data_IF_766895415110
#
_entry.id   IF_766895415110
#
_cell.length_a   1.000
_cell.length_b   1.000
_cell.length_c   1.000
_cell.angle_alpha   90.00
_cell.angle_beta   90.00
_cell.angle_gamma   90.00
#
_symmetry.space_group_name_H-M   'P 1'
#
loop_
_entity.id
_entity.type
_entity.pdbx_description
1 polymer ?
#
# COMPACT_ATOMS: atom_id res chain seq x y z
N UNK A 1 -12.94 18.72 -25.04
CA UNK A 1 -11.54 19.39 -24.13
C UNK A 1 -11.59 20.08 -23.03
N UNK A 2 -12.98 19.86 -21.66
CA UNK A 2 -12.80 20.44 -20.65
C UNK A 2 -12.59 19.44 -19.79
N UNK A 3 -12.88 18.22 -20.30
CA UNK A 3 -12.74 16.45 -19.49
C UNK A 3 -11.58 16.46 -19.31
N UNK A 4 -10.82 16.15 -20.14
CA UNK A 4 -9.28 15.67 -19.97
C UNK A 4 -8.26 16.41 -18.88
N UNK A 5 -8.38 17.81 -19.64
CA UNK A 5 -7.78 18.84 -18.58
C UNK A 5 -7.97 18.28 -16.96
N UNK A 6 -9.25 18.35 -16.76
CA UNK A 6 -9.86 17.91 -15.49
C UNK A 6 -9.17 16.35 -14.72
N UNK A 7 -9.22 15.76 -15.74
CA UNK A 7 -8.43 14.45 -14.95
C UNK A 7 -6.86 14.97 -14.59
N UNK A 8 -6.73 15.27 -15.90
CA UNK A 8 -5.03 15.72 -15.84
C UNK A 8 -4.76 16.13 -14.73
N UNK A 9 -5.05 17.34 -13.96
CA UNK A 9 -5.28 18.21 -12.91
C UNK A 9 -5.96 17.43 -11.41
N UNK A 10 -6.62 16.67 -11.58
CA UNK A 10 -6.79 15.99 -10.12
C UNK A 10 -5.79 14.99 -10.45
N UNK A 11 -5.03 14.25 -11.68
CA UNK A 11 -3.82 13.29 -11.17
C UNK A 11 -2.92 13.83 -10.62
N UNK A 12 -2.47 15.22 -11.33
CA UNK A 12 -1.13 15.91 -10.80
C UNK A 12 -1.87 15.90 -9.05
N UNK A 13 -2.86 16.56 -8.96
CA UNK A 13 -3.02 16.68 -7.46
C UNK A 13 -2.45 15.81 -6.30
N UNK A 14 -3.66 14.89 -6.83
CA UNK A 14 -3.50 13.60 -6.12
C UNK A 14 -1.68 12.72 -6.34
N UNK A 15 -1.02 12.94 -7.06
CA UNK A 15 0.15 12.78 -7.14
C UNK A 15 0.97 13.16 -5.85
N UNK A 16 1.00 14.89 -6.19
CA UNK A 16 1.58 15.56 -5.37
C UNK A 16 1.28 15.39 -3.83
N UNK A 17 -0.14 15.52 -3.59
CA UNK A 17 -0.50 14.69 -1.94
C UNK A 17 -0.31 13.53 -1.34
N UNK A 18 -0.03 12.44 -2.46
CA UNK A 18 0.13 10.88 -1.86
C UNK A 18 2.00 11.18 -1.62
N UNK A 19 2.75 11.94 -2.86
CA UNK A 19 4.12 12.06 -2.20
C UNK A 19 4.36 12.60 -1.24
N UNK A 20 3.92 13.54 -0.76
CA UNK A 20 3.81 14.67 0.65
C UNK A 20 3.56 13.65 1.72
N UNK A 21 2.70 13.52 1.38
CA UNK A 21 1.87 12.01 2.51
C UNK A 21 3.11 11.61 3.05
N UNK A 22 3.51 10.44 1.84
CA UNK A 22 4.30 9.76 2.10
C UNK A 22 5.91 10.06 2.61
N UNK A 23 6.28 11.35 2.19
CA UNK A 23 7.37 11.93 3.09
C UNK A 23 7.37 12.46 4.74
N UNK A 24 6.09 12.53 4.65
CA UNK A 24 6.10 12.95 6.18
C UNK A 24 5.80 11.25 7.22
N UNK A 25 5.40 10.29 6.53
CA UNK A 25 5.48 8.95 7.54
C UNK A 25 6.82 8.71 8.23
N UNK A 26 8.17 8.95 7.45
CA UNK A 26 8.66 8.93 8.32
C UNK A 26 9.20 9.69 9.23
N UNK A 27 8.88 11.18 9.56
CA UNK A 27 9.04 11.85 10.64
C UNK A 27 8.32 11.13 12.20
N UNK A 28 6.78 10.44 11.30
CA UNK A 28 6.16 10.19 12.32
C UNK A 28 7.02 8.73 13.07
N UNK A 29 7.46 7.64 12.60
CA UNK A 29 8.01 6.63 12.72
C UNK A 29 9.14 6.32 13.32
N UNK A 30 9.86 7.48 12.93
CA UNK A 30 11.51 7.58 13.16
C UNK A 30 12.56 7.18 12.41
N UNK A 31 12.00 7.06 11.16
CA UNK A 31 12.54 6.25 10.06
C UNK A 31 11.65 5.89 9.04
N UNK A 32 12.82 5.02 8.29
CA UNK A 32 11.72 4.71 6.86
C UNK A 32 10.93 3.76 7.47
N UNK A 33 9.89 3.22 6.81
CA UNK A 33 8.76 1.58 6.92
C UNK A 33 10.05 0.72 6.84
N UNK A 34 9.67 -0.22 8.02
CA UNK A 34 10.23 -1.56 8.13
C UNK A 34 9.54 -2.19 8.59
N UNK A 35 9.66 -3.78 8.66
CA UNK A 35 8.68 -4.53 9.12
C UNK A 35 8.52 -4.17 10.48
N UNK A 36 9.76 -3.73 11.47
CA UNK A 36 9.74 -3.61 13.01
C UNK A 36 8.69 -2.37 13.31
N UNK A 37 8.58 -1.44 12.38
CA UNK A 37 7.69 -0.15 12.93
C UNK A 37 6.06 -0.12 11.82
N UNK A 38 6.22 -1.03 11.36
CA UNK A 38 4.82 -1.66 10.62
C UNK A 38 3.61 -1.15 11.20
N UNK A 39 3.77 -2.10 12.65
CA UNK A 39 1.87 -1.80 13.25
C UNK A 39 2.18 -0.40 13.90
N UNK A 40 2.84 0.55 13.87
CA UNK A 40 2.95 2.18 14.52
C UNK A 40 2.49 2.87 13.11
N UNK A 41 3.19 1.93 11.94
CA UNK A 41 2.42 3.02 10.85
C UNK A 41 0.88 2.52 10.51
N UNK A 42 0.66 1.29 10.56
CA UNK A 42 -0.65 0.95 10.18
C UNK A 42 -2.34 1.23 11.19
N UNK A 43 -1.57 1.60 12.21
CA UNK A 43 -2.15 2.36 13.67
C UNK A 43 -2.68 3.85 13.30
N UNK A 44 -1.28 4.76 12.85
CA UNK A 44 -1.40 5.96 12.58
C UNK A 44 -2.46 7.02 11.51
N UNK A 45 -3.23 7.67 11.36
CA UNK A 45 -4.22 8.30 10.61
C UNK A 45 -3.40 8.68 9.87
N UNK A 46 -2.35 9.53 10.53
CA UNK A 46 -1.39 10.69 9.72
C UNK A 46 -0.17 9.94 8.55
N UNK A 47 -0.24 8.49 8.54
CA UNK A 47 0.88 7.61 7.83
C UNK A 47 -0.39 6.81 7.12
N UNK A 48 -1.85 6.23 7.76
CA UNK A 48 -2.47 5.84 6.78
C UNK A 48 -4.02 6.39 6.79
N UNK A 49 -5.01 6.54 6.19
CA UNK A 49 -6.50 7.09 6.08
C UNK A 49 -7.19 6.37 6.68
N UNK A 50 -6.97 5.20 6.58
CA UNK A 50 -7.85 4.48 7.35
C UNK A 50 -6.57 3.49 8.37
N UNK A 51 -7.54 3.50 9.89
CA UNK A 51 -6.27 2.51 10.35
C UNK A 51 -6.39 1.01 9.87
N UNK A 52 -5.35 0.44 9.91
CA UNK A 52 -5.23 -0.85 9.24
C UNK A 52 -4.81 -2.21 9.93
N UNK A 53 -5.86 -2.88 10.07
CA UNK A 53 -5.18 -4.66 10.32
C UNK A 53 -4.80 -5.33 9.62
N UNK A 54 -3.72 -6.56 9.53
CA UNK A 54 -3.70 -7.11 8.46
C UNK A 54 -3.98 -9.03 8.88
N UNK A 55 -5.13 -9.18 7.88
CA UNK A 55 -5.58 -10.73 7.94
C UNK A 55 -4.69 -11.41 6.68
N UNK A 56 -4.32 -12.66 7.32
CA UNK A 56 -3.56 -13.86 6.71
C UNK A 56 -4.29 -14.40 6.15
N UNK A 57 -5.14 -13.89 5.17
CA UNK A 57 -6.02 -15.02 4.21
C UNK A 57 -6.19 -15.09 2.80
N UNK A 58 -6.57 -15.78 2.43
CA UNK A 58 -6.58 -15.67 0.60
C UNK A 58 -7.85 -15.80 0.21
N UNK A 59 -8.70 -16.25 1.22
CA UNK A 59 -10.85 -15.83 0.56
C UNK A 59 -10.85 -14.35 0.21
N UNK A 60 -10.77 -14.15 -1.05
CA UNK A 60 -11.18 -13.02 -1.57
C UNK A 60 -9.89 -12.27 -1.86
N UNK A 61 -8.40 -12.90 -2.53
CA UNK A 61 -7.75 -12.69 -3.23
C UNK A 61 -7.22 -13.67 -4.41
N UNK A 62 -7.44 -12.69 -5.48
CA UNK A 62 -7.50 -13.19 -7.39
C UNK A 62 -6.08 -14.17 -7.23
N UNK A 63 -5.57 -15.32 -7.78
CA UNK A 63 -4.90 -16.12 -8.17
C UNK A 63 -3.44 -15.13 -8.31
N UNK A 64 -3.59 -13.42 -8.68
CA UNK A 64 -2.37 -13.40 -9.05
C UNK A 64 -2.05 -12.14 -8.10
N UNK A 65 -3.54 -12.00 -6.87
CA UNK A 65 -3.30 -10.76 -5.33
C UNK A 65 -2.43 -11.23 -4.45
N UNK A 66 -1.77 -10.76 -4.16
CA UNK A 66 -0.91 -10.99 -2.34
C UNK A 66 -1.46 -10.11 -1.58
N UNK A 67 -2.17 -8.89 -1.89
CA UNK A 67 -2.90 -8.41 -1.11
C UNK A 67 -4.20 -7.46 -1.34
N UNK A 68 -5.15 -7.19 -0.57
CA UNK A 68 -6.30 -6.70 -1.27
C UNK A 68 -7.27 -5.61 -0.01
N UNK A 69 -7.06 -4.22 0.29
CA UNK A 69 -7.78 -3.71 1.55
C UNK A 69 -9.38 -4.22 1.12
N UNK A 70 -10.17 -4.03 2.44
CA UNK A 70 -11.55 -4.18 2.62
C UNK A 70 -11.59 -3.31 3.83
N UNK A 71 -12.43 -1.79 3.62
CA UNK A 71 -13.04 -0.78 4.21
C UNK A 71 -14.07 -1.30 5.02
N UNK A 72 -14.05 -1.21 6.05
CA UNK A 72 -15.15 -1.35 7.02
C UNK A 72 -15.78 -0.34 7.52
N UNK A 73 -16.80 0.21 7.57
CA UNK A 73 -17.89 1.16 8.18
C UNK A 73 -18.22 0.69 9.26
N UNK A 74 -17.99 1.58 10.35
CA UNK A 74 -18.06 1.06 12.22
C UNK A 74 -18.89 2.56 12.62
N UNK A 75 -19.65 2.61 13.70
CA UNK A 75 -19.51 3.76 14.65
C UNK A 75 -18.54 4.55 15.10
N UNK A 76 -17.23 3.88 15.06
CA UNK A 76 -15.92 4.52 15.39
C UNK A 76 -15.54 5.29 14.26
N UNK A 77 -16.14 5.00 12.61
CA UNK A 77 -15.36 5.64 11.49
C UNK A 77 -14.81 4.35 10.71
N UNK A 78 -14.84 4.21 9.59
CA UNK A 78 -14.01 3.79 8.65
C UNK A 78 -12.48 3.12 9.29
N UNK A 79 -12.71 1.32 9.15
CA UNK A 79 -11.28 0.76 9.43
C UNK A 79 -11.31 -0.08 8.27
N UNK A 80 -9.83 -0.30 7.95
CA UNK A 80 -9.23 -0.63 6.95
C UNK A 80 -8.81 -2.62 7.09
N UNK A 81 -9.37 -3.90 6.80
CA UNK A 81 -8.64 -5.03 6.62
C UNK A 81 -8.00 -4.99 5.39
N UNK A 82 -6.40 -5.43 5.65
CA UNK A 82 -5.84 -5.13 4.75
C UNK A 82 -5.64 -7.43 4.42
N UNK A 83 -6.37 -7.90 3.46
CA UNK A 83 -5.86 -9.14 3.47
C UNK A 83 -4.76 -9.63 2.38
N UNK A 84 -4.36 -10.47 3.35
CA UNK A 84 -2.63 -10.68 2.85
C UNK A 84 -2.49 -11.84 2.34
N UNK A 85 -1.76 -12.48 1.57
CA UNK A 85 -1.52 -13.96 1.05
C UNK A 85 -0.86 -14.89 2.71
N UNK A 86 -1.65 -15.78 2.65
CA UNK A 86 -0.88 -16.19 3.91
C UNK A 86 0.61 -16.63 4.06
N UNK A 87 1.15 -16.89 2.92
CA UNK A 87 2.43 -17.34 2.30
C UNK A 87 3.83 -16.00 2.90
N UNK A 88 3.30 -14.40 2.98
CA UNK A 88 3.68 -13.13 3.63
C UNK A 88 3.63 -13.52 5.01
N UNK A 89 3.21 -14.41 5.72
CA UNK A 89 2.92 -14.20 7.55
C UNK A 89 4.42 -14.41 8.37
N UNK A 90 5.38 -15.03 7.46
CA UNK A 90 6.80 -15.34 7.76
C UNK A 90 7.94 -14.45 6.85
N UNK A 91 7.04 -14.17 6.66
CA UNK A 91 8.51 -13.29 5.42
C UNK A 91 8.06 -11.58 5.87
N UNK A 92 8.72 -11.47 7.15
CA UNK A 92 8.20 -9.65 7.50
C UNK A 92 9.00 -8.39 6.48
N UNK A 93 10.46 -9.18 6.09
CA UNK A 93 10.92 -8.15 4.44
C UNK A 93 10.20 -8.11 3.74
N UNK A 94 9.46 -9.01 2.81
CA UNK A 94 8.40 -8.99 2.03
C UNK A 94 7.40 -8.26 2.37
N UNK A 95 6.43 -8.20 3.68
CA UNK A 95 5.35 -7.81 4.02
C UNK A 95 5.29 -6.48 3.91
N UNK A 96 6.21 -5.95 4.77
CA UNK A 96 6.25 -4.37 4.79
C UNK A 96 6.72 -3.54 3.27
N UNK A 97 7.18 -4.36 2.15
CA UNK A 97 7.15 -3.57 0.82
C UNK A 97 5.82 -3.71 0.48
N UNK A 98 5.03 -4.80 0.42
CA UNK A 98 3.60 -5.32 0.13
C UNK A 98 2.56 -4.07 0.77
N UNK A 99 2.69 -3.67 1.77
CA UNK A 99 1.93 -2.85 2.84
C UNK A 99 2.22 -1.70 2.23
N UNK A 100 3.56 -1.14 2.22
CA UNK A 100 3.95 0.15 1.82
C UNK A 100 3.52 0.23 -0.37
N UNK A 101 2.90 -0.60 -1.13
CA UNK A 101 2.30 -0.51 -2.04
C UNK A 101 0.79 -0.16 -2.41
N UNK A 102 0.46 -1.37 -1.44
CA UNK A 102 -0.72 -1.04 -0.77
C UNK A 102 -0.92 -0.03 -0.36
N UNK A 103 -0.34 1.20 0.34
CA UNK A 103 -0.62 2.09 1.06
C UNK A 103 -1.44 3.27 -0.01
N UNK A 104 -1.27 3.44 -1.06
CA UNK A 104 -2.47 3.93 -1.40
C UNK A 104 -3.22 4.18 -1.96
N UNK A 105 -3.68 2.31 -2.36
CA UNK A 105 -4.93 1.99 -2.68
C UNK A 105 -5.83 2.04 -1.03
N UNK A 106 -5.10 1.78 0.24
CA UNK A 106 -5.81 2.36 1.18
C UNK A 106 -6.77 3.54 1.56
N UNK A 107 -5.52 4.56 1.05
CA UNK A 107 -5.50 6.13 1.21
C UNK A 107 -6.79 6.46 -0.03
N UNK A 108 -6.55 6.09 -1.03
CA UNK A 108 -7.06 6.32 -2.46
C UNK A 108 -7.74 5.60 -2.73
N UNK A 109 -8.23 4.38 -2.46
CA UNK A 109 -8.74 3.24 -3.38
C UNK A 109 -8.97 3.74 -4.67
N UNK A 110 -10.18 3.62 -5.38
CA UNK A 110 -10.03 3.28 -6.93
C UNK A 110 -9.17 4.50 -7.79
N UNK A 111 -9.10 5.43 -6.81
CA UNK A 111 -8.19 6.40 -7.79
C UNK A 111 -6.22 6.26 -7.44
N UNK A 112 -6.10 5.50 -7.01
CA UNK A 112 -4.67 4.95 -6.59
C UNK A 112 -4.55 4.34 -8.42
N UNK A 113 -3.31 4.60 -8.60
CA UNK A 113 -2.81 4.22 -10.02
C UNK A 113 -1.27 3.75 -9.71
N UNK A 114 -1.15 2.42 -10.24
CA UNK A 114 0.04 1.77 -10.29
C UNK A 114 1.28 2.53 -9.76
N UNK A 115 1.26 3.50 -10.88
CA UNK A 115 2.25 5.07 -10.73
C UNK A 115 2.65 5.44 -9.13
N UNK A 116 1.11 5.83 -9.09
CA UNK A 116 1.30 6.40 -6.89
C UNK A 116 1.71 5.48 -6.13
N UNK A 117 1.42 3.99 -6.18
CA UNK A 117 1.39 3.34 -5.76
C UNK A 117 2.86 2.37 -5.49
N UNK A 118 3.62 2.56 -6.20
CA UNK A 118 5.26 2.34 -6.86
C UNK A 118 5.74 3.39 -5.59
N UNK A 119 5.49 5.09 -6.20
CA UNK A 119 6.18 5.72 -5.90
C UNK A 119 6.27 5.84 -4.60
N UNK A 120 4.43 5.70 -3.66
CA UNK A 120 4.39 5.89 -2.30
C UNK A 120 4.92 5.04 -1.75
N UNK A 121 5.02 3.37 -2.12
CA UNK A 121 5.64 2.37 -1.06
C UNK A 121 7.34 2.73 -1.58
N UNK A 122 8.18 3.58 -2.49
CA UNK A 122 9.55 4.00 -2.80
C UNK A 122 9.81 4.61 -1.51
N UNK A 123 9.20 5.76 -1.16
CA UNK A 123 9.34 6.64 -0.71
C UNK A 123 9.43 6.40 1.00
N UNK A 124 7.97 5.70 1.45
CA UNK A 124 8.10 4.87 2.60
C UNK A 124 8.79 4.27 3.31
N UNK A 125 9.20 3.83 2.06
CA UNK A 125 10.40 2.28 2.47
C UNK A 125 12.10 3.00 2.36
N UNK A 126 12.38 4.33 1.50
CA UNK A 126 13.36 5.03 0.92
C UNK A 126 14.48 4.46 0.19
N UNK A 127 13.18 3.50 -0.46
CA UNK A 127 14.20 2.77 -1.93
C UNK A 127 13.93 3.78 -3.03
N UNK A 128 15.11 3.61 -4.11
CA UNK A 128 14.50 4.11 -5.20
C UNK A 128 13.45 3.23 -6.09
N UNK A 129 12.75 4.07 -6.60
CA UNK A 129 11.20 3.73 -6.92
C UNK A 129 11.69 1.96 -8.11
N UNK A 130 12.69 2.56 -8.91
CA UNK A 130 12.65 0.95 -9.52
C UNK A 130 13.23 -0.26 -8.93
N UNK A 131 14.15 -0.01 -7.79
CA UNK A 131 14.46 -0.93 -6.73
C UNK A 131 12.99 -1.37 -5.79
N UNK A 132 12.53 -0.55 -5.56
CA UNK A 132 11.08 -1.02 -4.85
C UNK A 132 10.38 -1.72 -5.87
N UNK A 133 10.21 -1.06 -7.26
CA UNK A 133 9.64 -2.16 -8.33
C UNK A 133 10.02 -3.58 -8.66
N UNK A 134 11.04 -3.45 -8.57
CA UNK A 134 11.66 -5.05 -9.01
C UNK A 134 11.55 -5.94 -7.34
N UNK A 135 12.02 -5.35 -6.36
CA UNK A 135 11.22 -6.24 -5.46
C UNK A 135 10.28 -6.80 -4.88
N UNK A 136 9.00 -5.84 -5.49
CA UNK A 136 7.26 -6.43 -5.20
C UNK A 136 7.43 -7.49 -6.52
N UNK A 137 8.08 -6.95 -8.18
CA UNK A 137 7.88 -8.21 -8.82
C UNK A 137 8.31 -9.72 -8.00
N UNK A 138 9.76 -9.41 -7.86
CA UNK A 138 10.35 -10.79 -7.17
C UNK A 138 9.11 -11.68 -6.22
N UNK A 139 8.47 -10.59 -5.58
CA UNK A 139 7.72 -11.07 -4.50
C UNK A 139 6.30 -11.43 -5.47
N UNK A 140 5.70 -11.22 -6.38
CA UNK A 140 4.28 -11.50 -6.73
C UNK A 140 5.30 -13.16 -7.36
N UNK A 141 6.41 -13.20 -8.58
CA UNK A 141 6.71 -14.29 -8.55
C UNK A 141 6.67 -15.12 -7.81
N UNK A 142 7.34 -14.80 -6.95
CA UNK A 142 7.08 -16.16 -5.89
C UNK A 142 5.83 -16.57 -5.25
N UNK A 143 4.63 -15.74 -5.23
CA UNK A 143 3.36 -16.14 -5.26
C UNK A 143 2.94 -17.07 -6.60
N UNK A 144 3.57 -16.69 -7.82
CA UNK A 144 2.59 -17.79 -8.55
C UNK A 144 2.66 -19.68 -8.28
N UNK A 145 1.43 -19.48 -8.58
CA UNK A 145 0.32 -20.83 -8.23
C UNK A 145 0.66 -22.00 -9.35
N UNK A 146 1.21 -22.82 -8.90
CA UNK A 146 1.76 -24.37 -10.55
C UNK A 146 0.09 -24.61 -10.39
N UNK A 147 -1.02 -24.20 -11.24
CA UNK A 147 -2.13 -24.49 -11.71
C UNK A 147 -3.08 -23.98 -11.73
N UNK A 148 -3.22 -22.97 -12.97
CA UNK A 148 -4.55 -22.47 -13.53
C UNK A 148 -4.72 -23.09 -14.57
#
# INVERSE_FOLDING_TARGET
>A
MKRQNRERFFNTALCEHARFAAQRAPRKLGGVLTAQNLHLFLSDRECVRYPTTIVFDRNGLDAHQFAQPIHCVSKKGILCELQVDPRLKNVPDALHLVVAYMTAVINYGEAATPDIAEMTGALLTGMAQETFYIKLCEIADSMDYPGA
#
